data_IF_280002361692
#
_entry.id   IF_280002361692
#
_cell.length_a   1.000
_cell.length_b   1.000
_cell.length_c   1.000
_cell.angle_alpha   90.00
_cell.angle_beta   90.00
_cell.angle_gamma   90.00
#
_symmetry.space_group_name_H-M   'P 1'
#
loop_
_entity.id
_entity.type
_entity.pdbx_description
1 polymer ?
#
# COMPACT_ATOMS: atom_id res chain seq x y z
N UNK A 1 -53.10 64.10 62.92
CA UNK A 1 -53.16 63.65 61.44
C UNK A 1 -50.98 63.45 61.35
N UNK A 2 -50.86 62.72 61.66
CA UNK A 2 -49.35 62.12 61.70
C UNK A 2 -48.84 61.47 60.38
N UNK A 3 -48.20 61.81 59.71
CA UNK A 3 -47.76 61.57 58.29
C UNK A 3 -46.48 60.58 58.35
N UNK A 4 -46.01 59.59 58.21
CA UNK A 4 -44.50 59.22 58.29
C UNK A 4 -43.94 58.49 56.93
N UNK A 5 -42.99 59.25 56.98
CA UNK A 5 -42.08 58.97 55.53
C UNK A 5 -41.55 57.48 55.35
N UNK A 6 -41.68 57.06 54.53
CA UNK A 6 -41.41 55.76 53.92
C UNK A 6 -39.55 55.80 53.04
N UNK A 7 -38.48 55.19 53.87
CA UNK A 7 -37.36 54.81 53.14
C UNK A 7 -37.03 53.87 52.42
N UNK A 8 -37.10 53.88 50.99
CA UNK A 8 -36.92 52.52 49.94
C UNK A 8 -35.51 52.64 50.16
N UNK A 9 -34.94 51.19 50.65
CA UNK A 9 -33.25 50.70 50.67
C UNK A 9 -33.25 50.62 49.43
N UNK A 10 -32.51 51.04 47.83
CA UNK A 10 -31.82 50.82 47.31
C UNK A 10 -30.76 49.54 47.36
N UNK A 11 -31.21 48.60 46.69
CA UNK A 11 -30.07 47.14 46.91
C UNK A 11 -29.27 47.11 45.69
N UNK A 12 -27.96 47.32 45.91
CA UNK A 12 -27.02 47.25 44.78
C UNK A 12 -26.71 45.48 44.39
N UNK A 13 -27.49 45.34 43.67
CA UNK A 13 -27.15 44.06 42.40
C UNK A 13 -25.56 43.88 42.07
N UNK A 14 -24.60 43.76 42.42
CA UNK A 14 -23.27 43.38 41.95
C UNK A 14 -23.54 42.37 40.96
N UNK A 15 -23.55 42.32 39.40
CA UNK A 15 -23.50 41.20 38.36
C UNK A 15 -22.10 41.18 38.30
N UNK A 16 -21.95 39.78 38.71
CA UNK A 16 -20.33 39.36 38.32
C UNK A 16 -20.60 39.14 36.72
N UNK A 17 -20.22 39.20 35.78
CA UNK A 17 -19.64 38.70 34.46
C UNK A 17 -19.03 37.79 34.41
N UNK A 18 -19.33 36.57 34.39
CA UNK A 18 -18.35 35.70 33.57
C UNK A 18 -18.02 35.63 32.21
N UNK A 19 -16.66 35.86 32.03
CA UNK A 19 -16.23 36.00 30.83
C UNK A 19 -16.24 34.96 29.78
N UNK A 20 -17.10 34.13 29.47
CA UNK A 20 -16.89 32.86 28.76
C UNK A 20 -15.82 33.06 27.79
N UNK A 21 -14.99 32.80 27.91
CA UNK A 21 -13.45 32.40 26.73
C UNK A 21 -13.95 31.11 26.12
N UNK A 22 -14.85 31.73 25.29
CA UNK A 22 -15.54 30.80 23.69
C UNK A 22 -14.05 30.61 22.99
N UNK A 23 -13.47 29.49 22.82
CA UNK A 23 -12.48 28.86 22.20
C UNK A 23 -13.12 29.29 21.20
N UNK A 24 -12.50 29.86 20.03
CA UNK A 24 -12.90 30.11 18.61
C UNK A 24 -12.65 28.33 17.88
N UNK A 25 -13.35 27.71 17.74
CA UNK A 25 -13.17 26.62 16.67
C UNK A 25 -12.60 27.45 15.52
N UNK A 26 -11.20 27.13 14.97
CA UNK A 26 -10.21 27.24 14.33
C UNK A 26 -10.86 26.68 12.87
N UNK A 27 -11.42 27.65 11.92
CA UNK A 27 -11.75 27.27 10.32
C UNK A 27 -10.94 26.32 10.00
N UNK A 28 -11.84 24.91 9.43
CA UNK A 28 -10.72 23.91 8.66
C UNK A 28 -9.99 24.47 7.79
N UNK A 29 -8.52 24.09 7.09
CA UNK A 29 -8.06 24.82 6.12
C UNK A 29 -8.38 23.99 5.07
N UNK A 30 -8.00 24.64 3.88
CA UNK A 30 -8.16 23.96 2.82
C UNK A 30 -7.15 23.37 2.14
N UNK A 31 -5.87 24.02 2.67
CA UNK A 31 -3.98 23.78 2.23
C UNK A 31 -3.85 24.05 3.19
N UNK A 32 -2.79 23.06 3.68
CA UNK A 32 -1.81 22.96 4.74
C UNK A 32 -0.47 22.73 4.40
N UNK A 33 0.24 23.28 4.78
CA UNK A 33 1.71 22.87 4.25
C UNK A 33 2.61 22.78 5.63
N UNK A 34 3.20 21.40 5.80
CA UNK A 34 3.95 20.55 6.65
C UNK A 34 5.80 20.38 6.34
N UNK A 35 6.71 20.53 7.13
CA UNK A 35 7.92 20.91 7.23
C UNK A 35 8.33 19.94 7.76
N UNK A 36 9.69 19.12 7.81
CA UNK A 36 10.54 18.55 8.91
C UNK A 36 10.41 19.46 10.56
N UNK A 37 11.05 21.09 10.30
CA UNK A 37 11.14 21.83 11.44
C UNK A 37 9.60 22.38 11.61
N UNK A 38 8.79 22.11 11.31
CA UNK A 38 7.23 22.86 11.27
C UNK A 38 6.94 22.50 13.06
N UNK A 39 6.16 23.26 13.66
CA UNK A 39 5.60 22.81 14.40
C UNK A 39 4.10 22.76 15.20
N UNK A 40 3.81 22.41 15.79
CA UNK A 40 2.04 22.13 16.15
C UNK A 40 1.21 23.02 16.05
N UNK A 41 1.77 24.53 16.67
CA UNK A 41 1.04 25.46 16.62
C UNK A 41 1.26 26.17 15.12
N UNK A 42 2.51 26.06 14.64
CA UNK A 42 2.18 27.01 13.46
C UNK A 42 1.08 26.74 12.77
N UNK A 43 0.88 27.78 11.77
CA UNK A 43 -0.44 28.25 10.93
C UNK A 43 -0.73 27.47 10.14
N UNK A 44 0.46 26.59 9.25
CA UNK A 44 0.46 25.73 8.39
C UNK A 44 0.30 26.54 6.64
N UNK A 45 0.90 27.41 6.81
CA UNK A 45 1.17 28.44 6.27
C UNK A 45 2.49 27.73 4.83
N UNK A 46 2.67 28.39 3.91
CA UNK A 46 4.25 27.61 3.23
C UNK A 46 4.84 28.45 4.05
N UNK A 47 5.11 30.11 4.85
CA UNK A 47 6.02 30.92 5.07
C UNK A 47 5.86 30.09 6.95
N UNK A 48 5.06 29.44 7.34
CA UNK A 48 4.88 29.03 8.69
C UNK A 48 4.37 27.76 8.66
N UNK A 49 5.07 26.37 8.13
CA UNK A 49 4.56 25.20 8.27
C UNK A 49 4.32 24.86 9.43
N UNK A 50 3.16 23.81 9.99
CA UNK A 50 3.09 22.80 11.07
C UNK A 50 3.43 21.31 10.49
N UNK A 51 3.61 20.98 11.42
CA UNK A 51 3.49 19.13 11.89
C UNK A 51 2.72 18.58 10.92
N UNK A 52 2.98 17.44 10.34
CA UNK A 52 2.20 16.37 9.90
C UNK A 52 0.91 16.16 10.51
N UNK A 53 1.15 15.79 11.76
CA UNK A 53 0.02 15.09 13.11
C UNK A 53 -1.15 16.33 13.04
N UNK A 54 -0.36 17.64 13.38
CA UNK A 54 -1.21 18.78 13.66
C UNK A 54 -1.79 19.27 12.18
N UNK A 55 -1.14 18.94 11.14
CA UNK A 55 -2.02 19.26 9.21
C UNK A 55 -3.49 18.13 9.76
N UNK A 56 -2.87 16.99 9.75
CA UNK A 56 -3.82 15.77 9.73
C UNK A 56 -5.55 16.03 10.39
N UNK A 57 -5.02 16.95 11.91
CA UNK A 57 -6.61 17.02 12.75
C UNK A 57 -6.86 18.44 11.96
N UNK A 58 -6.08 19.25 11.46
CA UNK A 58 -6.98 20.43 11.25
C UNK A 58 -7.02 20.65 9.60
N UNK A 59 -7.02 19.36 8.78
CA UNK A 59 -7.67 19.90 7.30
C UNK A 59 -8.82 19.67 7.33
N UNK A 60 -9.90 20.22 6.49
CA UNK A 60 -10.55 20.20 5.84
C UNK A 60 -10.84 18.71 5.39
N UNK A 61 -11.76 17.77 4.85
CA UNK A 61 -12.13 17.27 3.93
C UNK A 61 -12.02 17.80 2.04
N UNK A 62 -11.28 17.26 1.37
CA UNK A 62 -11.10 17.78 0.28
C UNK A 62 -10.18 18.45 -0.03
N UNK A 63 -9.20 18.86 1.08
CA UNK A 63 -8.49 19.79 1.31
C UNK A 63 -7.17 18.98 1.00
N UNK A 64 -5.95 19.77 0.69
CA UNK A 64 -4.85 19.14 0.78
C UNK A 64 -3.78 19.76 1.72
N UNK A 65 -2.95 18.72 2.25
CA UNK A 65 -1.86 19.44 2.77
C UNK A 65 -0.52 18.73 2.40
N UNK A 66 0.06 19.10 2.08
CA UNK A 66 1.69 19.44 1.09
C UNK A 66 2.66 19.01 2.27
N UNK A 67 3.80 18.38 1.94
CA UNK A 67 4.99 17.79 2.73
C UNK A 67 6.10 18.78 1.86
N UNK A 68 7.08 19.36 2.57
CA UNK A 68 8.13 19.73 2.18
C UNK A 68 9.20 18.84 2.07
N UNK A 69 9.88 18.70 0.97
CA UNK A 69 11.47 17.69 1.42
C UNK A 69 12.40 17.57 2.32
N UNK A 70 12.56 16.60 2.39
CA UNK A 70 13.77 16.22 3.51
C UNK A 70 13.11 15.36 4.77
N UNK A 71 13.99 15.20 5.43
CA UNK A 71 13.40 13.94 6.34
C UNK A 71 12.62 14.20 7.43
N UNK A 72 11.71 13.69 7.80
CA UNK A 72 10.88 13.66 8.66
C UNK A 72 10.66 12.36 10.15
N UNK A 73 11.97 12.50 11.28
CA UNK A 73 11.44 11.67 12.12
C UNK A 73 10.88 11.08 12.77
N UNK A 74 10.47 10.03 13.06
CA UNK A 74 9.38 9.70 13.82
C UNK A 74 9.06 8.43 14.68
N UNK A 75 9.15 8.15 16.23
CA UNK A 75 9.25 7.71 17.23
C UNK A 75 7.94 6.96 17.23
N UNK A 76 6.72 7.17 16.38
CA UNK A 76 5.78 6.37 16.76
C UNK A 76 4.97 6.46 15.45
N UNK A 77 3.68 5.83 15.27
CA UNK A 77 3.03 5.78 13.99
C UNK A 77 2.33 6.78 13.44
N UNK A 78 2.27 7.48 12.41
CA UNK A 78 1.39 8.70 12.08
C UNK A 78 0.17 8.30 11.27
N UNK A 79 -0.86 8.67 12.12
CA UNK A 79 -2.63 8.40 11.88
C UNK A 79 -3.24 9.04 11.23
N UNK A 80 -3.82 8.73 9.63
CA UNK A 80 -5.16 9.53 9.79
C UNK A 80 -6.44 8.32 10.21
N UNK A 81 -6.96 9.01 11.16
CA UNK A 81 -7.75 8.58 11.93
C UNK A 81 -9.06 8.05 10.92
N UNK A 82 -9.98 7.15 11.65
CA UNK A 82 -11.21 6.98 10.79
C UNK A 82 -12.16 7.96 11.03
N UNK A 83 -12.81 8.19 10.11
CA UNK A 83 -14.07 9.09 10.29
C UNK A 83 -12.89 10.64 9.98
N UNK A 84 -11.81 10.95 9.76
CA UNK A 84 -11.29 11.46 8.80
C UNK A 84 -11.21 11.59 7.24
N UNK A 85 -12.47 11.99 6.59
CA UNK A 85 -12.69 11.32 5.19
C UNK A 85 -12.68 12.82 4.28
N UNK A 86 -12.59 12.00 3.25
CA UNK A 86 -12.62 13.35 1.78
C UNK A 86 -13.81 12.58 1.22
N UNK A 87 -14.37 12.91 0.05
CA UNK A 87 -15.55 12.37 -0.83
C UNK A 87 -15.09 11.94 -2.05
N UNK A 88 -16.02 10.74 -2.66
CA UNK A 88 -16.02 10.65 -3.83
C UNK A 88 -15.41 11.71 -4.92
N UNK A 89 -16.36 13.38 -4.62
CA UNK A 89 -15.87 14.32 -5.54
C UNK A 89 -14.58 14.79 -5.35
N UNK A 90 -14.62 14.72 -4.14
CA UNK A 90 -13.31 15.64 -3.46
C UNK A 90 -11.93 15.21 -2.67
N UNK A 91 -11.10 14.02 -2.88
CA UNK A 91 -10.33 13.31 -2.14
C UNK A 91 -9.41 14.43 -1.22
N UNK A 92 -9.54 13.55 -0.04
CA UNK A 92 -8.54 14.57 1.02
C UNK A 92 -7.35 14.41 0.72
N UNK A 93 -6.24 15.25 0.43
CA UNK A 93 -4.44 14.93 -0.16
C UNK A 93 -3.74 14.68 0.63
N UNK A 94 -2.85 13.97 1.09
CA UNK A 94 -1.76 13.91 1.04
C UNK A 94 -0.14 14.15 0.54
N UNK A 95 0.19 15.34 0.00
CA UNK A 95 1.15 15.18 -1.16
C UNK A 95 2.34 15.79 -1.06
N UNK A 96 3.29 15.01 -1.65
CA UNK A 96 4.93 15.62 -1.45
C UNK A 96 4.61 17.03 -2.38
N UNK A 97 5.27 18.30 -1.87
CA UNK A 97 5.08 19.47 -2.55
C UNK A 97 5.93 19.09 -3.98
N UNK A 98 5.25 20.02 -5.07
CA UNK A 98 5.79 19.75 -6.29
C UNK A 98 7.19 19.69 -6.92
N UNK A 99 8.24 18.77 -7.19
CA UNK A 99 9.74 18.95 -7.48
C UNK A 99 10.42 18.57 -5.99
N UNK A 100 9.68 18.19 -5.36
CA UNK A 100 10.32 17.94 -3.71
C UNK A 100 9.94 16.64 -3.30
N UNK A 101 10.93 16.02 -2.17
CA UNK A 101 10.60 14.25 -1.66
C UNK A 101 10.86 14.19 0.08
N UNK A 102 9.76 13.93 0.18
CA UNK A 102 9.51 14.15 1.94
C UNK A 102 9.69 12.46 2.02
N UNK A 103 10.84 12.56 2.85
CA UNK A 103 10.65 11.20 3.83
C UNK A 103 10.40 11.09 5.13
N UNK A 104 9.48 10.10 5.57
CA UNK A 104 9.33 9.72 6.81
C UNK A 104 9.40 8.55 6.92
N UNK A 105 10.48 9.10 7.99
CA UNK A 105 11.61 7.92 8.38
C UNK A 105 11.66 7.50 9.63
N UNK A 106 10.92 5.97 10.37
CA UNK A 106 10.62 5.50 11.65
C UNK A 106 11.90 4.65 12.19
N UNK A 107 13.08 4.56 11.64
CA UNK A 107 14.22 4.23 12.64
C UNK A 107 14.17 4.34 13.69
N UNK A 108 13.66 5.27 14.82
CA UNK A 108 13.39 5.25 16.14
C UNK A 108 12.53 4.33 16.75
N UNK A 109 11.31 3.30 15.85
CA UNK A 109 10.41 2.27 16.49
C UNK A 109 11.38 1.21 16.38
N UNK A 110 11.07 0.37 17.19
CA UNK A 110 11.57 -0.94 17.08
C UNK A 110 10.37 -1.85 16.87
N UNK A 111 11.02 -2.97 16.15
CA UNK A 111 10.31 -3.90 15.25
C UNK A 111 8.91 -4.75 16.57
N UNK A 112 7.80 -4.23 16.27
CA UNK A 112 6.59 -5.00 16.70
C UNK A 112 4.79 -4.40 16.02
N UNK A 113 4.11 -5.53 15.95
CA UNK A 113 3.06 -4.92 15.14
C UNK A 113 1.98 -4.04 15.89
N UNK A 114 2.72 -3.36 16.34
CA UNK A 114 1.58 -2.01 16.59
C UNK A 114 3.16 -0.80 16.59
N UNK A 115 4.00 -0.82 15.71
CA UNK A 115 4.81 0.37 15.20
C UNK A 115 4.64 0.38 13.69
N UNK A 116 3.57 0.27 13.08
CA UNK A 116 3.48 0.74 11.53
C UNK A 116 3.89 2.38 11.64
N UNK A 117 4.49 2.39 10.22
CA UNK A 117 4.76 3.70 9.48
C UNK A 117 3.51 4.73 9.58
N UNK A 118 2.99 4.32 8.58
CA UNK A 118 1.61 5.51 8.37
C UNK A 118 0.57 4.53 8.60
N UNK A 119 -0.91 4.72 9.34
CA UNK A 119 -2.00 4.34 9.44
C UNK A 119 -2.32 5.10 8.62
N UNK A 120 -3.44 4.46 7.42
CA UNK A 120 -4.61 5.64 6.62
C UNK A 120 -5.92 4.51 7.07
N UNK A 121 -6.93 5.11 7.90
CA UNK A 121 -7.88 5.05 8.75
C UNK A 121 -9.03 5.31 8.23
N UNK A 122 -8.49 6.72 7.16
CA UNK A 122 -10.00 7.63 6.81
C UNK A 122 -10.28 6.90 5.47
N UNK A 123 -11.60 7.13 4.73
CA UNK A 123 -11.94 7.30 3.34
C UNK A 123 -11.48 8.28 2.45
N UNK A 124 -11.30 7.95 1.17
CA UNK A 124 -11.21 9.15 0.36
C UNK A 124 -10.14 9.92 0.43
N UNK A 125 -9.07 9.51 0.28
CA UNK A 125 -7.84 9.86 0.69
C UNK A 125 -6.55 9.44 -0.92
N UNK A 126 -6.04 10.71 -0.93
CA UNK A 126 -5.22 10.95 -2.03
C UNK A 126 -3.74 10.52 -1.50
N UNK A 127 -3.10 9.94 -1.35
CA UNK A 127 -1.50 9.80 -0.71
C UNK A 127 -0.82 10.13 -2.17
N UNK A 128 0.45 11.25 -2.13
CA UNK A 128 1.02 11.02 -3.08
C UNK A 128 2.50 11.64 -3.05
N UNK A 129 3.43 10.60 -3.96
CA UNK A 129 5.11 10.84 -3.86
C UNK A 129 5.43 11.01 -2.31
N UNK A 130 4.95 10.12 -1.67
CA UNK A 130 5.63 9.68 -0.11
C UNK A 130 6.81 9.02 -0.61
N UNK A 131 7.82 9.15 0.50
CA UNK A 131 8.85 7.85 1.04
C UNK A 131 8.56 7.70 2.54
N UNK A 132 7.98 6.18 2.71
CA UNK A 132 7.98 5.70 3.67
C UNK A 132 8.92 4.67 4.10
N UNK A 133 9.79 4.84 5.37
CA UNK A 133 10.80 4.03 5.51
C UNK A 133 11.27 3.54 7.01
N UNK A 134 11.81 2.42 7.27
CA UNK A 134 11.93 1.52 8.75
C UNK A 134 11.21 1.78 9.60
N UNK A 135 9.73 1.12 9.23
CA UNK A 135 8.90 1.66 10.54
C UNK A 135 9.00 0.04 10.88
N UNK A 136 8.86 -0.11 12.42
CA UNK A 136 8.80 -1.26 13.07
C UNK A 136 7.67 -2.58 12.55
N UNK A 137 6.91 -2.10 12.19
CA UNK A 137 5.84 -2.86 11.31
C UNK A 137 5.90 -2.73 9.84
N UNK A 138 4.43 -2.41 9.91
CA UNK A 138 4.03 -2.10 7.97
C UNK A 138 4.74 -0.85 7.79
N UNK A 139 5.00 -0.01 6.70
CA UNK A 139 5.37 1.07 6.07
C UNK A 139 4.25 1.62 6.00
N UNK A 140 3.17 1.44 5.47
CA UNK A 140 1.75 1.97 4.76
C UNK A 140 0.69 1.15 4.95
N UNK A 141 -0.02 1.32 6.43
CA UNK A 141 -1.34 0.44 6.39
C UNK A 141 -2.02 1.38 6.08
N UNK A 142 -3.65 0.55 4.98
CA UNK A 142 -4.67 0.82 4.70
C UNK A 142 -5.85 0.15 5.34
N UNK A 143 -6.58 0.92 6.50
CA UNK A 143 -7.95 0.19 6.58
C UNK A 143 -9.14 0.83 5.84
N UNK A 144 -8.95 2.01 5.53
CA UNK A 144 -9.75 2.49 4.72
C UNK A 144 -10.43 2.32 3.40
N UNK A 145 -11.33 2.76 3.04
CA UNK A 145 -11.96 2.51 1.83
C UNK A 145 -11.99 3.78 0.74
N UNK A 146 -11.70 3.60 -0.76
CA UNK A 146 -11.72 4.39 -1.83
C UNK A 146 -10.58 5.17 -1.62
N UNK A 147 -9.37 4.73 -0.99
CA UNK A 147 -8.20 5.68 -0.91
C UNK A 147 -7.31 5.71 -2.43
N UNK A 148 -6.57 6.26 -3.04
CA UNK A 148 -5.53 6.60 -4.26
C UNK A 148 -4.52 6.43 -3.54
N UNK A 149 -3.25 5.52 -3.30
CA UNK A 149 -1.73 5.74 -2.70
C UNK A 149 -0.70 5.54 -4.40
N UNK A 150 -0.32 6.67 -4.96
CA UNK A 150 0.31 6.98 -5.75
C UNK A 150 1.79 7.41 -5.78
N UNK A 151 2.77 6.93 -6.20
CA UNK A 151 3.96 6.94 -5.94
C UNK A 151 4.92 7.21 -4.94
N UNK A 152 3.93 6.29 -3.88
CA UNK A 152 4.62 5.72 -2.73
C UNK A 152 5.82 4.96 -3.18
N UNK A 153 7.06 4.85 -1.92
CA UNK A 153 8.05 4.30 -2.09
C UNK A 153 7.97 3.83 -0.48
N UNK A 154 7.84 2.64 -0.45
CA UNK A 154 7.67 1.62 0.55
C UNK A 154 8.79 1.19 0.96
N UNK A 155 9.89 1.01 2.08
CA UNK A 155 11.29 0.54 2.21
C UNK A 155 11.55 0.30 3.54
N UNK A 156 12.62 -1.10 3.79
CA UNK A 156 13.31 -1.35 4.65
C UNK A 156 12.66 -1.33 6.18
N UNK A 157 11.16 -1.58 5.98
CA UNK A 157 9.85 -1.75 6.75
C UNK A 157 10.27 -2.85 7.87
N UNK A 158 9.78 -3.10 8.53
CA UNK A 158 10.06 -4.26 9.44
C UNK A 158 8.43 -5.24 9.16
N UNK A 159 8.00 -5.34 8.46
CA UNK A 159 6.62 -6.21 7.62
C UNK A 159 6.45 -5.41 6.49
N UNK A 160 5.75 -5.75 5.82
CA UNK A 160 5.19 -5.77 4.04
C UNK A 160 5.06 -4.45 4.16
N UNK A 161 5.32 -4.14 3.29
CA UNK A 161 6.07 -2.40 2.72
C UNK A 161 4.60 -1.32 2.86
N UNK A 162 3.22 -2.05 1.97
CA UNK A 162 2.22 -1.41 1.89
C UNK A 162 1.27 -2.59 2.23
N UNK A 163 0.13 -2.97 3.20
CA UNK A 163 -0.95 -3.46 3.53
C UNK A 163 -2.30 -2.83 3.63
N UNK A 164 -3.21 -3.67 2.89
CA UNK A 164 -4.29 -3.28 3.41
C UNK A 164 -4.69 -4.39 4.75
N UNK A 165 -5.58 -3.97 5.45
CA UNK A 165 -6.16 -5.16 6.21
C UNK A 165 -6.96 -4.06 7.21
N UNK A 166 -7.62 -4.88 8.06
CA UNK A 166 -9.18 -4.35 8.60
C UNK A 166 -8.35 -3.81 9.94
N UNK A 167 -9.00 -2.47 10.20
CA UNK A 167 -8.72 -1.77 11.37
C UNK A 167 -8.56 -2.40 12.42
N UNK A 168 -9.07 -3.20 13.57
CA UNK A 168 -9.05 -3.77 14.44
C UNK A 168 -9.49 -5.30 14.23
N UNK A 169 -9.38 -5.82 15.26
CA UNK A 169 -9.79 -7.39 15.26
C UNK A 169 -11.64 -7.77 15.08
N UNK A 170 -11.82 -6.14 15.97
CA UNK A 170 -13.50 -6.45 15.88
C UNK A 170 -14.37 -5.75 14.89
N UNK A 171 -13.21 -5.32 13.62
CA UNK A 171 -14.26 -4.48 12.33
C UNK A 171 -14.75 -5.61 11.22
N UNK A 172 -15.96 -5.35 11.72
CA UNK A 172 -16.46 -6.56 10.23
C UNK A 172 -16.72 -6.65 8.97
N UNK A 173 -16.63 -7.67 8.28
CA UNK A 173 -15.90 -7.85 7.18
C UNK A 173 -16.52 -6.90 6.13
N UNK A 174 -17.98 -6.46 6.16
CA UNK A 174 -18.17 -5.36 5.46
C UNK A 174 -18.33 -4.23 5.89
N UNK A 175 -16.67 -3.69 6.52
CA UNK A 175 -16.30 -2.36 7.19
C UNK A 175 -14.89 -2.72 6.72
N UNK A 176 -13.93 -4.21 6.20
CA UNK A 176 -12.83 -4.23 5.56
C UNK A 176 -12.58 -2.93 4.61
N UNK A 177 -11.40 -2.74 4.12
CA UNK A 177 -10.84 -1.71 3.30
C UNK A 177 -10.78 -2.40 1.71
N UNK A 178 -12.11 -1.67 0.96
CA UNK A 178 -12.49 -2.07 -0.23
C UNK A 178 -12.10 -0.34 -1.20
N UNK A 179 -12.10 -0.66 -2.47
CA UNK A 179 -12.32 0.10 -3.61
C UNK A 179 -11.17 1.22 -3.36
N UNK A 180 -9.46 0.31 -2.65
CA UNK A 180 -8.65 1.46 -3.08
C UNK A 180 -7.61 1.03 -4.36
N UNK A 181 -6.68 1.66 -4.86
CA UNK A 181 -6.36 2.11 -5.94
C UNK A 181 -4.34 1.95 -5.34
N UNK A 182 -3.89 1.06 -5.68
CA UNK A 182 -2.04 1.71 -5.18
C UNK A 182 -1.67 1.54 -6.72
N UNK A 183 -1.12 2.76 -7.26
CA UNK A 183 -0.79 2.75 -8.65
C UNK A 183 0.69 4.07 -8.30
N UNK A 184 1.75 3.18 -9.32
CA UNK A 184 2.72 3.76 -9.96
C UNK A 184 3.56 4.01 -8.56
N UNK A 185 3.43 2.68 -7.56
CA UNK A 185 3.99 2.79 -6.42
C UNK A 185 5.33 1.90 -6.36
N UNK A 186 6.56 2.21 -5.73
CA UNK A 186 7.59 1.19 -5.35
C UNK A 186 7.75 0.21 -4.10
N UNK A 187 7.85 -0.63 -4.05
CA UNK A 187 7.83 -1.32 -2.28
C UNK A 187 9.24 -2.25 -2.34
N UNK A 188 10.23 -2.10 -1.21
CA UNK A 188 11.74 -2.66 -1.80
C UNK A 188 12.07 -2.61 -0.31
N UNK A 189 13.40 -3.99 -0.41
CA UNK A 189 13.60 -4.04 0.80
C UNK A 189 13.41 -3.95 2.30
N UNK A 190 11.88 -4.37 2.38
CA UNK A 190 10.70 -4.52 3.66
C UNK A 190 11.71 -6.08 4.26
N UNK A 191 11.72 -6.19 5.27
CA UNK A 191 12.25 -7.17 6.01
C UNK A 191 12.04 -7.20 7.54
N UNK A 192 11.90 -8.35 8.06
CA UNK A 192 11.10 -8.71 9.45
C UNK A 192 12.18 -9.78 10.12
N UNK A 193 11.95 -9.60 11.29
CA UNK A 193 13.13 -10.40 11.65
C UNK A 193 13.12 -12.03 11.74
N UNK A 194 12.16 -12.62 11.57
CA UNK A 194 12.25 -14.33 10.73
C UNK A 194 11.90 -14.09 9.62
N UNK A 195 11.75 -13.07 8.73
CA UNK A 195 11.92 -13.46 7.21
C UNK A 195 10.34 -14.15 6.57
N UNK A 196 9.55 -13.74 6.78
CA UNK A 196 8.21 -14.44 7.04
C UNK A 196 7.13 -13.76 6.20
N UNK A 197 6.99 -12.49 6.72
CA UNK A 197 5.99 -11.73 6.60
C UNK A 197 5.95 -10.50 5.95
N UNK A 198 6.94 -9.78 5.72
CA UNK A 198 7.95 -8.37 4.86
C UNK A 198 7.44 -8.45 3.64
N UNK A 199 6.44 -8.41 3.05
CA UNK A 199 6.20 -9.07 1.80
C UNK A 199 6.55 -7.14 1.00
N UNK A 200 6.49 -6.97 -0.39
CA UNK A 200 6.41 -5.45 -0.72
C UNK A 200 5.03 -4.91 -1.04
N UNK A 201 3.50 -5.69 -1.36
CA UNK A 201 2.50 -4.81 -1.71
C UNK A 201 1.81 -6.12 -0.71
N UNK A 202 0.76 -6.56 0.19
CA UNK A 202 -0.12 -6.82 0.91
C UNK A 202 -1.77 -6.92 0.55
N UNK A 203 -2.85 -7.29 0.24
CA UNK A 203 -4.28 -7.37 0.38
C UNK A 203 -4.54 -8.75 1.21
N UNK A 204 -4.26 -9.14 2.36
CA UNK A 204 -4.26 -10.33 2.66
C UNK A 204 -5.01 -10.13 4.17
N UNK A 205 -5.47 -11.23 4.28
CA UNK A 205 -6.60 -11.28 5.95
C UNK A 205 -7.95 -11.01 5.88
N UNK A 206 -8.27 -9.78 5.51
CA UNK A 206 -9.10 -8.94 5.59
C UNK A 206 -9.38 -7.85 4.99
N UNK A 207 -9.42 -7.87 3.93
CA UNK A 207 -9.99 -6.99 2.51
C UNK A 207 -11.35 -7.38 2.09
N UNK A 208 -12.07 -6.21 1.90
CA UNK A 208 -12.82 -6.24 1.20
C UNK A 208 -13.10 -6.42 -0.49
N UNK A 209 -13.73 -5.92 -1.10
CA UNK A 209 -13.44 -6.05 -2.37
C UNK A 209 -13.41 -5.00 -3.88
N UNK A 210 -12.44 -4.82 -4.70
CA UNK A 210 -12.35 -3.59 -5.50
C UNK A 210 -10.98 -3.08 -5.11
N UNK A 211 -10.17 -3.81 -4.46
CA UNK A 211 -8.74 -3.54 -4.15
C UNK A 211 -8.02 -3.67 -5.97
N UNK A 212 -7.30 -2.22 -5.99
CA UNK A 212 -6.21 -2.71 -7.33
C UNK A 212 -5.49 -2.30 -6.75
N UNK A 213 -3.70 -2.90 -7.67
CA UNK A 213 -2.44 -2.56 -7.82
C UNK A 213 -2.24 -2.26 -9.17
N UNK A 214 -1.88 -1.37 -9.83
CA UNK A 214 -1.61 -1.34 -10.89
C UNK A 214 -0.29 -0.29 -11.08
N UNK A 215 0.70 -0.51 -12.02
CA UNK A 215 1.78 -0.54 -12.32
C UNK A 215 2.75 -0.18 -11.20
N UNK A 216 2.66 -1.08 -10.30
CA UNK A 216 3.59 -0.88 -9.07
C UNK A 216 4.81 -2.05 -9.57
N UNK A 217 5.50 -1.84 -8.57
CA UNK A 217 7.28 -2.41 -8.70
C UNK A 217 7.45 -2.76 -7.56
N UNK A 218 7.63 -4.45 -6.96
CA UNK A 218 8.05 -5.25 -5.74
C UNK A 218 9.52 -5.26 -6.35
N UNK A 219 9.73 -5.27 -4.87
CA UNK A 219 11.37 -5.98 -5.46
C UNK A 219 12.11 -6.12 -3.88
N UNK A 220 13.14 -6.98 -4.15
CA UNK A 220 13.81 -7.63 -3.08
C UNK A 220 13.33 -7.30 -1.50
N UNK A 221 12.42 -7.57 -1.46
CA UNK A 221 11.22 -7.70 -0.36
C UNK A 221 12.23 -9.28 0.34
N UNK A 222 12.57 -9.36 1.48
CA UNK A 222 12.62 -10.59 2.07
C UNK A 222 11.36 -11.75 2.03
N UNK A 223 9.89 -11.45 1.92
CA UNK A 223 9.27 -12.78 1.58
C UNK A 223 8.56 -12.12 0.37
N UNK A 224 7.82 -12.22 0.05
CA UNK A 224 6.69 -11.97 -1.35
C UNK A 224 6.70 -10.55 -2.08
N UNK A 225 6.59 -10.93 -3.32
CA UNK A 225 6.62 -9.36 -4.25
C UNK A 225 4.83 -9.12 -3.70
N UNK A 226 4.22 -9.85 -4.00
CA UNK A 226 2.51 -9.53 -3.23
C UNK A 226 2.13 -10.73 -2.99
N UNK A 227 1.25 -10.45 -1.49
CA UNK A 227 0.56 -11.58 -0.77
C UNK A 227 -0.99 -11.67 -0.75
N UNK A 228 -1.77 -11.87 -1.53
CA UNK A 228 -3.11 -11.81 -0.96
C UNK A 228 -3.61 -13.30 0.05
N UNK A 229 -2.72 -13.46 1.09
CA UNK A 229 -3.17 -14.90 1.93
C UNK A 229 -4.49 -14.46 2.01
N UNK A 230 -5.27 -15.54 2.35
CA UNK A 230 -6.51 -15.96 2.76
C UNK A 230 -6.09 -16.99 4.28
N UNK A 231 -6.68 -16.65 5.31
CA UNK A 231 -7.14 -17.76 6.57
C UNK A 231 -8.23 -17.84 6.98
N UNK A 232 -7.89 -19.61 7.39
CA UNK A 232 -9.31 -19.78 7.71
C UNK A 232 -9.93 -19.41 8.80
N UNK A 233 -9.20 -18.32 10.32
CA UNK A 233 -9.95 -18.12 10.96
C UNK A 233 -10.70 -16.66 10.69
N UNK A 234 -10.30 -16.05 9.36
CA UNK A 234 -10.95 -15.02 9.01
C UNK A 234 -12.06 -15.24 7.82
N UNK A 235 -11.51 -16.32 7.38
CA UNK A 235 -12.43 -16.58 5.95
C UNK A 235 -11.71 -16.00 4.60
N UNK A 236 -12.90 -15.77 3.51
CA UNK A 236 -12.58 -15.13 2.20
C UNK A 236 -11.92 -13.88 2.10
N UNK A 237 -10.96 -13.19 1.85
CA UNK A 237 -10.82 -11.96 1.40
C UNK A 237 -12.14 -11.62 -0.07
N UNK A 238 -11.76 -10.15 -0.49
CA UNK A 238 -12.62 -10.02 -1.54
C UNK A 238 -11.46 -10.05 -2.79
N UNK A 239 -12.18 -10.18 -4.06
CA UNK A 239 -11.46 -10.35 -5.05
C UNK A 239 -10.30 -8.88 -5.12
N UNK A 240 -8.99 -9.05 -5.60
CA UNK A 240 -8.23 -8.07 -6.05
C UNK A 240 -7.99 -8.02 -7.56
N UNK A 241 -7.30 -7.23 -8.08
CA UNK A 241 -7.12 -7.03 -9.20
C UNK A 241 -5.60 -6.20 -9.47
N UNK A 242 -4.46 -7.15 -9.66
CA UNK A 242 -3.09 -6.76 -9.91
C UNK A 242 -3.19 -6.85 -11.64
N UNK A 243 -2.41 -5.23 -11.83
CA UNK A 243 -2.11 -5.34 -13.45
C UNK A 243 -0.90 -4.44 -14.32
N UNK A 244 -0.47 -4.84 -14.91
CA UNK A 244 0.41 -4.04 -15.73
C UNK A 244 1.69 -3.51 -14.33
N UNK A 245 1.80 -4.24 -13.83
CA UNK A 245 3.17 -4.07 -12.66
C UNK A 245 4.26 -5.44 -12.69
N UNK A 246 5.18 -5.22 -11.89
CA UNK A 246 6.55 -5.87 -11.72
C UNK A 246 6.64 -6.10 -10.47
N UNK A 247 7.23 -7.70 -10.39
CA UNK A 247 7.78 -8.23 -9.02
C UNK A 247 8.91 -8.98 -9.68
N UNK A 248 10.21 -8.39 -8.50
CA UNK A 248 11.42 -9.24 -9.28
C UNK A 248 12.44 -9.28 -7.67
N UNK A 249 12.96 -9.96 -8.15
CA UNK A 249 14.00 -10.53 -6.88
C UNK A 249 13.76 -10.53 -5.46
N UNK A 250 12.44 -11.13 -5.17
CA UNK A 250 12.11 -10.78 -3.84
C UNK A 250 12.71 -12.21 -2.94
N UNK A 251 12.81 -12.39 -2.03
CA UNK A 251 13.20 -13.64 -1.08
C UNK A 251 14.62 -13.19 -1.25
N UNK A 252 15.38 -12.21 -1.62
CA UNK A 252 16.73 -11.66 -1.79
C UNK A 252 16.60 -10.14 -1.40
N UNK A 253 17.43 -9.54 0.02
CA UNK A 253 17.36 -7.91 -0.44
C UNK A 253 18.27 -7.73 -1.01
N UNK A 254 18.65 -6.27 -1.67
CA UNK A 254 19.47 -5.58 -2.65
C UNK A 254 21.03 -5.93 -1.86
N UNK A 255 21.36 -5.90 -0.62
CA UNK A 255 22.59 -6.43 -0.09
C UNK A 255 22.85 -7.57 -0.25
N UNK A 256 21.85 -8.51 -0.71
CA UNK A 256 21.95 -10.07 -0.50
C UNK A 256 21.89 -11.01 0.01
N UNK A 257 20.87 -10.53 1.47
CA UNK A 257 20.62 -11.08 2.35
C UNK A 257 19.39 -11.88 2.11
N UNK A 258 19.33 -12.98 2.94
CA UNK A 258 17.85 -14.14 2.54
C UNK A 258 18.06 -14.64 4.05
N UNK A 259 16.53 -14.55 3.98
CA UNK A 259 16.00 -15.24 5.19
C UNK A 259 15.50 -16.51 5.09
N UNK A 260 15.32 -17.62 5.50
CA UNK A 260 15.02 -18.94 5.44
C UNK A 260 13.62 -19.84 5.19
N UNK A 261 12.67 -18.26 6.35
CA UNK A 261 11.29 -18.98 5.94
C UNK A 261 10.45 -18.54 5.24
N UNK A 262 10.81 -17.74 4.46
CA UNK A 262 10.12 -16.57 3.72
C UNK A 262 9.69 -17.60 2.47
N UNK A 263 8.19 -17.22 1.57
CA UNK A 263 7.96 -17.48 0.62
C UNK A 263 8.33 -17.83 -0.79
N UNK A 264 9.13 -16.67 -0.51
CA UNK A 264 9.51 -15.75 -1.70
C UNK A 264 8.95 -15.87 -3.44
N UNK A 265 7.68 -15.65 -3.15
CA UNK A 265 7.04 -15.81 -4.85
C UNK A 265 6.92 -14.36 -5.09
N UNK A 266 6.86 -13.97 -6.89
CA UNK A 266 6.42 -12.71 -7.43
C UNK A 266 5.24 -12.28 -6.86
N UNK A 267 3.94 -13.17 -6.85
CA UNK A 267 2.69 -12.84 -6.49
C UNK A 267 1.97 -14.48 -6.41
N UNK A 268 1.96 -13.92 -5.15
CA UNK A 268 0.98 -15.56 -3.88
C UNK A 268 -0.78 -14.64 -3.88
N UNK A 269 -1.09 -15.91 -4.74
CA UNK A 269 -2.70 -15.69 -4.90
C UNK A 269 -3.72 -16.30 -3.91
N UNK A 270 -3.28 -16.43 -2.82
CA UNK A 270 -4.02 -17.45 -1.73
C UNK A 270 -3.56 -17.71 -0.61
N UNK A 271 -4.57 -18.73 0.09
CA UNK A 271 -4.09 -19.14 1.20
C UNK A 271 -4.85 -20.19 1.56
N UNK A 272 -4.77 -21.42 2.15
CA UNK A 272 -5.83 -22.08 3.74
C UNK A 272 -6.99 -22.60 2.73
N UNK A 273 -6.41 -23.10 1.13
CA UNK A 273 -7.72 -23.74 0.27
C UNK A 273 -8.87 -22.89 0.73
N UNK A 274 -9.02 -21.71 0.06
CA UNK A 274 -10.24 -20.58 0.38
C UNK A 274 -9.96 -20.30 -0.97
N UNK A 275 -11.28 -20.38 -1.38
CA UNK A 275 -11.41 -19.87 -2.91
C UNK A 275 -11.74 -18.42 -3.23
N UNK A 276 -10.78 -17.60 -3.95
CA UNK A 276 -11.06 -16.42 -4.11
C UNK A 276 -10.92 -15.47 -5.57
N UNK A 277 -11.92 -14.86 -6.59
CA UNK A 277 -11.42 -14.96 -7.93
C UNK A 277 -10.47 -13.73 -8.56
N UNK A 278 -9.29 -13.63 -8.08
CA UNK A 278 -8.43 -12.48 -8.42
C UNK A 278 -8.15 -12.11 -10.05
N UNK A 279 -7.62 -11.37 -10.50
CA UNK A 279 -7.53 -10.33 -11.43
C UNK A 279 -6.14 -10.17 -11.98
N UNK A 280 -5.71 -11.37 -12.20
CA UNK A 280 -3.84 -10.97 -12.45
C UNK A 280 -3.52 -10.73 -14.12
N UNK A 281 -3.01 -9.43 -14.60
CA UNK A 281 -3.38 -9.40 -15.68
C UNK A 281 -1.86 -8.28 -16.33
N UNK A 282 -1.30 -8.54 -17.58
CA UNK A 282 -0.14 -8.00 -18.10
C UNK A 282 0.82 -7.24 -16.96
N UNK A 283 1.15 -8.02 -15.81
CA UNK A 283 2.30 -8.72 -15.02
C UNK A 283 3.52 -9.29 -15.34
N UNK A 284 4.56 -9.16 -14.36
CA UNK A 284 5.83 -9.50 -14.96
C UNK A 284 6.63 -9.82 -13.55
N UNK A 285 7.04 -11.42 -13.46
CA UNK A 285 7.36 -12.32 -12.34
C UNK A 285 8.88 -12.51 -12.71
N UNK A 286 9.49 -11.64 -12.64
CA UNK A 286 11.08 -11.68 -12.75
C UNK A 286 11.99 -12.18 -11.32
N UNK A 287 12.44 -13.25 -11.47
CA UNK A 287 13.98 -14.09 -10.85
C UNK A 287 13.96 -13.62 -9.20
N UNK A 288 11.79 -14.50 -9.01
CA UNK A 288 12.05 -13.96 -7.32
C UNK A 288 12.43 -15.40 -6.84
N UNK A 289 12.74 -15.62 -5.50
CA UNK A 289 13.42 -16.87 -4.82
C UNK A 289 12.67 -17.79 -4.83
N UNK A 290 11.53 -18.10 -5.53
CA UNK A 290 10.77 -19.37 -5.29
C UNK A 290 9.70 -19.48 -6.94
N UNK A 291 8.58 -19.07 -7.09
CA UNK A 291 7.50 -19.22 -7.92
C UNK A 291 7.40 -17.85 -8.28
N UNK A 292 6.85 -17.80 -9.93
CA UNK A 292 6.33 -16.01 -9.97
C UNK A 292 5.18 -15.85 -10.10
N UNK A 293 4.19 -16.41 -10.16
CA UNK A 293 2.86 -16.63 -10.12
C UNK A 293 2.18 -17.74 -9.18
N UNK A 294 1.59 -17.91 -8.42
CA UNK A 294 1.38 -19.05 -7.13
C UNK A 294 -0.23 -19.00 -6.90
N UNK A 295 -0.88 -19.84 -7.45
CA UNK A 295 -1.94 -20.03 -6.47
C UNK A 295 -2.49 -19.81 -4.89
N UNK A 296 -0.96 -20.68 -4.28
CA UNK A 296 -1.02 -21.09 -2.95
C UNK A 296 -2.31 -21.01 -2.15
N UNK A 297 -2.55 -22.50 -2.55
CA UNK A 297 -3.73 -22.91 -2.47
C UNK A 297 -5.06 -22.73 -2.67
N UNK A 298 -5.20 -21.65 -3.40
CA UNK A 298 -6.79 -20.65 -3.59
C UNK A 298 -7.12 -21.29 -4.66
N UNK A 299 -8.12 -22.45 -4.62
CA UNK A 299 -9.04 -23.25 -5.64
C UNK A 299 -10.09 -22.32 -6.45
N UNK A 300 -10.48 -21.04 -6.09
CA UNK A 300 -11.28 -20.01 -6.81
C UNK A 300 -10.69 -20.33 -8.36
N UNK A 301 -11.54 -19.59 -9.31
CA UNK A 301 -11.48 -18.74 -11.01
C UNK A 301 -10.53 -17.80 -10.76
N UNK A 302 -8.82 -17.98 -10.79
CA UNK A 302 -8.27 -16.69 -10.85
C UNK A 302 -8.37 -16.12 -12.28
N UNK A 303 -8.31 -15.33 -13.19
CA UNK A 303 -8.14 -15.06 -14.21
C UNK A 303 -6.88 -14.29 -14.49
N UNK A 304 -6.19 -14.93 -15.61
CA UNK A 304 -4.33 -14.96 -15.14
C UNK A 304 -4.15 -15.13 -16.97
N UNK A 305 -3.87 -13.37 -17.28
CA UNK A 305 -3.77 -13.33 -18.75
C UNK A 305 -2.54 -12.45 -19.01
N UNK A 306 -1.88 -12.57 -19.47
CA UNK A 306 -1.03 -11.70 -20.39
C UNK A 306 0.41 -11.38 -19.42
N UNK A 307 0.32 -12.35 -18.54
CA UNK A 307 1.41 -12.11 -17.82
C UNK A 307 2.86 -12.91 -18.20
N UNK A 308 3.83 -12.35 -17.68
CA UNK A 308 5.20 -12.96 -18.04
C UNK A 308 5.97 -13.36 -16.94
N UNK A 309 6.23 -14.97 -17.07
CA UNK A 309 7.66 -15.20 -16.12
C UNK A 309 8.44 -15.28 -16.67
N UNK A 310 9.86 -15.28 -15.40
CA UNK A 310 10.94 -14.83 -16.28
C UNK A 310 11.68 -15.45 -14.98
N UNK A 311 12.82 -16.53 -15.22
CA UNK A 311 13.73 -17.57 -14.06
C UNK A 311 13.46 -17.11 -12.73
N UNK A 312 11.94 -17.43 -12.44
CA UNK A 312 12.23 -17.42 -11.26
C UNK A 312 12.58 -19.19 -10.51
N UNK A 313 12.72 -18.90 -9.33
CA UNK A 313 13.67 -20.08 -8.94
C UNK A 313 13.37 -21.69 -9.21
N UNK A 314 11.44 -21.54 -9.00
CA UNK A 314 11.04 -22.78 -8.95
C UNK A 314 10.63 -23.37 -10.35
N UNK A 315 9.22 -22.06 -10.38
CA UNK A 315 8.04 -22.19 -11.53
C UNK A 315 8.03 -20.79 -11.57
N UNK A 316 7.56 -20.31 -13.14
CA UNK A 316 7.26 -19.06 -13.49
C UNK A 316 5.67 -19.14 -13.05
N UNK A 317 5.08 -20.59 -13.27
CA UNK A 317 3.83 -20.35 -12.74
C UNK A 317 3.31 -22.17 -12.03
N UNK A 318 2.64 -21.73 -10.81
CA UNK A 318 2.55 -22.79 -10.13
C UNK A 318 0.96 -22.73 -10.04
N UNK A 319 0.15 -23.83 -10.42
CA UNK A 319 -1.37 -23.68 -10.18
C UNK A 319 -2.01 -24.94 -10.26
N UNK A 320 -1.59 -25.61 -9.45
CA UNK A 320 -1.60 -27.37 -9.10
C UNK A 320 -3.25 -27.71 -8.99
N UNK A 321 -3.72 -26.89 -8.78
CA UNK A 321 -5.41 -27.03 -7.96
C UNK A 321 -6.16 -25.98 -8.83
N UNK A 322 -7.44 -25.96 -8.95
CA UNK A 322 -8.77 -24.87 -8.71
C UNK A 322 -8.99 -24.76 -10.84
N UNK A 323 -9.56 -23.45 -10.84
CA UNK A 323 -10.62 -23.45 -12.18
C UNK A 323 -10.06 -22.32 -13.03
N UNK A 324 -8.54 -21.97 -12.44
CA UNK A 324 -7.94 -20.78 -12.88
C UNK A 324 -8.01 -20.61 -14.81
N UNK A 325 -8.03 -19.16 -15.02
CA UNK A 325 -8.52 -19.21 -16.65
C UNK A 325 -6.97 -18.64 -16.46
N UNK A 326 -6.47 -19.09 -17.51
CA UNK A 326 -5.29 -18.93 -18.58
C UNK A 326 -5.19 -18.32 -19.57
N UNK A 327 -4.86 -17.15 -20.29
CA UNK A 327 -4.86 -16.61 -21.51
C UNK A 327 -4.20 -15.64 -21.91
N UNK A 328 -2.90 -15.92 -22.97
CA UNK A 328 -1.52 -15.35 -23.17
C UNK A 328 -0.89 -15.24 -22.63
N UNK A 329 -0.76 -16.22 -21.61
CA UNK A 329 0.28 -15.68 -20.49
C UNK A 329 1.97 -16.83 -21.34
N UNK A 330 2.54 -15.91 -20.38
CA UNK A 330 4.46 -16.55 -21.25
C UNK A 330 5.70 -16.85 -20.26
N UNK A 331 5.75 -17.75 -20.30
CA UNK A 331 7.15 -18.24 -19.52
C UNK A 331 8.07 -18.86 -20.27
N UNK A 332 9.09 -18.18 -19.39
CA UNK A 332 10.77 -17.83 -20.02
C UNK A 332 11.61 -18.52 -19.28
N UNK A 333 12.96 -18.93 -19.27
CA UNK A 333 14.08 -19.34 -18.88
C UNK A 333 15.26 -18.93 -19.49
N UNK A 334 15.75 -18.33 -19.08
CA UNK A 334 17.45 -18.34 -20.02
C UNK A 334 18.57 -18.56 -18.96
N UNK A 335 18.29 -18.32 -17.72
CA UNK A 335 19.92 -18.37 -16.94
C UNK A 335 19.44 -19.28 -15.46
N UNK A 336 18.34 -19.87 -15.47
CA UNK A 336 18.07 -20.63 -14.05
C UNK A 336 16.85 -21.65 -14.86
N UNK A 337 17.20 -22.87 -14.35
CA UNK A 337 17.38 -24.67 -14.57
C UNK A 337 15.95 -24.64 -13.15
N UNK A 338 15.03 -24.84 -13.34
CA UNK A 338 13.42 -25.19 -12.90
C UNK A 338 12.89 -25.79 -12.79
N UNK A 339 11.75 -26.20 -12.58
CA UNK A 339 10.56 -27.02 -12.49
C UNK A 339 9.95 -26.78 -13.76
N UNK A 340 9.43 -27.36 -14.39
CA UNK A 340 8.00 -27.15 -15.51
C UNK A 340 7.20 -26.32 -15.15
N UNK A 341 6.23 -25.52 -15.29
CA UNK A 341 5.26 -24.51 -15.12
C UNK A 341 3.80 -25.73 -14.60
N UNK A 342 3.04 -25.45 -14.11
CA UNK A 342 2.41 -26.29 -13.39
C UNK A 342 0.30 -25.53 -13.84
N UNK A 343 0.01 -25.53 -14.70
CA UNK A 343 -1.74 -24.52 -15.18
C UNK A 343 -2.47 -25.39 -14.94
N UNK A 344 -2.98 -25.99 -14.07
CA UNK A 344 -4.10 -26.67 -13.54
C UNK A 344 -5.23 -25.81 -14.06
N UNK A 345 -5.93 -25.53 -14.71
CA UNK A 345 -7.42 -24.74 -15.29
C UNK A 345 -7.71 -24.78 -16.44
N UNK A 346 -8.12 -23.88 -17.12
CA UNK A 346 -8.65 -23.68 -18.34
C UNK A 346 -7.62 -22.52 -18.99
N UNK A 347 -6.62 -23.70 -19.85
CA UNK A 347 -5.38 -22.66 -20.87
C UNK A 347 -5.64 -23.21 -21.90
N UNK A 348 -5.49 -22.29 -23.10
CA UNK A 348 -5.72 -22.40 -24.46
C UNK A 348 -4.10 -22.52 -25.37
N UNK A 349 -4.24 -22.65 -26.50
CA UNK A 349 -3.35 -22.37 -27.77
C UNK A 349 -2.81 -20.94 -27.65
N UNK A 350 -3.00 -19.66 -26.61
CA UNK A 350 -2.52 -18.52 -26.74
C UNK A 350 -1.69 -18.72 -26.11
N UNK A 351 -1.42 -19.47 -24.70
CA UNK A 351 -0.29 -19.70 -23.76
C UNK A 351 1.06 -20.31 -24.34
N UNK A 352 2.51 -19.81 -23.61
CA UNK A 352 3.20 -20.46 -23.80
C UNK A 352 4.11 -20.70 -22.39
N UNK A 353 3.63 -21.47 -21.66
CA UNK A 353 4.03 -22.06 -20.53
C UNK A 353 5.21 -22.90 -20.87
N UNK A 354 6.19 -22.99 -19.60
CA UNK A 354 7.57 -23.53 -20.19
C UNK A 354 7.63 -25.09 -19.72
N UNK A 355 7.90 -25.55 -20.71
CA UNK A 355 7.85 -27.24 -20.45
C UNK A 355 9.53 -27.56 -20.79
N UNK A 356 10.49 -27.24 -20.79
CA UNK A 356 11.52 -28.04 -20.80
C UNK A 356 12.50 -26.80 -22.51
N UNK A 357 11.33 -25.86 -22.78
CA UNK A 357 11.57 -25.35 -23.80
C UNK A 357 11.15 -23.74 -23.75
N UNK A 358 11.42 -23.15 -24.21
CA UNK A 358 11.13 -21.67 -24.42
C UNK A 358 10.63 -21.43 -25.24
N UNK A 359 8.90 -21.02 -25.93
CA UNK A 359 8.08 -20.55 -26.11
C UNK A 359 8.92 -19.27 -27.75
N UNK A 360 8.08 -18.80 -28.51
CA UNK A 360 8.22 -17.83 -29.44
C UNK A 360 8.45 -16.46 -28.94
N UNK A 361 7.89 -16.08 -27.84
CA UNK A 361 7.70 -14.70 -27.76
C UNK A 361 8.53 -14.52 -26.52
N UNK A 362 9.37 -15.88 -26.07
CA UNK A 362 10.83 -15.08 -25.03
C UNK A 362 12.17 -14.33 -25.64
N UNK A 363 11.66 -14.53 -27.14
CA UNK A 363 12.75 -14.01 -27.75
C UNK A 363 12.81 -12.11 -27.51
N UNK A 364 11.35 -11.73 -26.50
CA UNK A 364 10.79 -10.39 -26.68
C UNK A 364 11.66 -10.07 -25.46
N UNK A 365 11.73 -10.98 -24.30
CA UNK A 365 12.03 -10.68 -22.84
C UNK A 365 13.24 -11.17 -22.72
N UNK A 366 14.42 -10.95 -23.83
CA UNK A 366 15.70 -11.10 -23.34
C UNK A 366 16.69 -10.52 -23.00
N UNK A 367 17.74 -10.26 -22.30
CA UNK A 367 18.63 -8.93 -21.79
C UNK A 367 18.22 -8.61 -20.21
N UNK A 368 18.77 -7.67 -20.06
CA UNK A 368 18.70 -7.15 -18.45
C UNK A 368 17.45 -6.12 -18.46
N UNK A 369 17.00 -6.69 -17.65
CA UNK A 369 15.60 -6.16 -16.58
C UNK A 369 16.13 -4.46 -16.32
N UNK A 370 15.41 -3.28 -17.16
CA UNK A 370 15.19 -2.16 -16.54
C UNK A 370 13.42 -1.53 -16.48
N UNK A 371 13.72 -0.84 -15.63
CA UNK A 371 11.97 -0.01 -15.49
C UNK A 371 12.21 1.31 -15.25
N UNK A 372 11.30 1.70 -15.15
CA UNK A 372 11.21 3.33 -14.90
C UNK A 372 9.37 3.92 -15.44
N UNK A 373 9.03 4.60 -14.27
CA UNK A 373 7.58 4.85 -14.40
C UNK A 373 7.32 6.44 -14.97
N UNK A 374 7.10 6.49 -16.16
CA UNK A 374 6.60 7.41 -17.04
C UNK A 374 5.67 8.56 -16.09
N UNK A 375 6.22 9.88 -16.95
CA UNK A 375 5.02 11.17 -16.61
C UNK A 375 4.03 11.16 -15.89
N UNK A 376 2.86 10.14 -16.74
CA UNK A 376 1.63 9.57 -16.58
C UNK A 376 1.58 8.79 -15.86
N UNK A 377 2.56 8.21 -14.78
CA UNK A 377 1.99 7.12 -14.03
C UNK A 377 2.28 5.67 -14.35
N UNK A 378 2.70 5.76 -15.83
CA UNK A 378 2.60 4.21 -16.66
C UNK A 378 4.17 3.66 -16.48
N UNK A 379 4.25 1.96 -15.92
CA UNK A 379 5.37 1.65 -15.74
C UNK A 379 5.85 1.24 -16.84
N UNK A 380 7.29 1.65 -17.69
CA UNK A 380 7.81 1.38 -18.61
C UNK A 380 8.73 0.05 -18.51
N UNK A 381 8.56 -1.17 -18.62
CA UNK A 381 9.76 -2.58 -18.62
C UNK A 381 10.18 -2.64 -19.84
N UNK A 382 11.79 -2.90 -19.54
CA UNK A 382 12.71 -2.85 -20.74
C UNK A 382 13.80 -4.02 -20.40
N UNK A 383 13.85 -5.13 -21.33
CA UNK A 383 14.75 -6.34 -21.83
C UNK A 383 15.81 -5.65 -22.98
N UNK A 384 17.08 -6.09 -22.80
CA UNK A 384 18.20 -5.58 -23.62
C UNK A 384 17.77 -3.82 -23.92
N UNK A 385 17.48 -3.37 -23.17
CA UNK A 385 16.92 -1.93 -23.73
C UNK A 385 15.76 -1.42 -24.06
N UNK A 386 14.57 -2.82 -24.45
CA UNK A 386 13.66 -2.35 -25.38
C UNK A 386 12.61 -2.57 -24.72
N UNK A 387 11.53 -1.79 -24.53
CA UNK A 387 10.10 -1.97 -24.08
C UNK A 387 9.35 -2.40 -24.35
N UNK A 388 8.97 -3.45 -23.46
CA UNK A 388 8.11 -4.45 -23.56
C UNK A 388 7.06 -4.11 -22.76
N UNK A 389 5.54 -4.56 -23.29
CA UNK A 389 4.29 -4.70 -22.99
C UNK A 389 4.01 -5.82 -22.24
N UNK A 390 3.87 -6.70 -21.47
CA UNK A 390 2.84 -7.92 -21.25
C UNK A 390 1.62 -8.01 -21.42
#
# INVERSE_FOLDING_TARGET
MHVRPVIASLGLLAGTLVALSGTSAQAASTVLYVSPSGTDSAAGTQSAPTTLTSAISRIAAGGTIYLRGGAYNYSSTVTVPAGSNGSAGALTTLSAYPGETPVLDFSAQSESSSNRGVQLYGNYWHLYGLTVQHAGDNGIYVGGSDNVIERAVTAYNRDTGLQLGRISSSTPSSQWPADNLVVSSESHDNADSDGEDADGFASKLTTGTGNVFRYDVSHHNIDDGWDLYTKTDTGAIGPVTIEYSLSYGNGTLSDGSQSGDGDRNGYKLGGDDIAVNHVVQHDIAYGNGHHGFTYNSNPGTITVSNNVGIDNAERNFSFDKGTSVFRTDTSCRFAVDGSNDKTVGDADSSDQFWTGTNGSRCATYAGALGWSFASNGKLNVTFGGKVVSP
#
